data_IF_124753960137
#
_entry.id   IF_124753960137
#
_cell.length_a   1.000
_cell.length_b   1.000
_cell.length_c   1.000
_cell.angle_alpha   90.00
_cell.angle_beta   90.00
_cell.angle_gamma   90.00
#
_symmetry.space_group_name_H-M   'P 1'
#
loop_
_entity.id
_entity.type
_entity.pdbx_description
1 polymer ?
#
# COMPACT_ATOMS: atom_id res chain seq x y z
N UNK A 1 49.47 -26.61 13.09
CA UNK A 1 49.59 -26.14 11.79
C UNK A 1 47.68 -25.73 11.86
N UNK A 2 47.17 -24.48 12.07
CA UNK A 2 45.58 -24.15 12.52
C UNK A 2 44.96 -24.02 10.55
N UNK A 3 44.31 -24.93 10.22
CA UNK A 3 43.54 -24.81 8.40
C UNK A 3 43.04 -23.32 8.05
N UNK A 4 43.59 -22.82 7.45
CA UNK A 4 42.83 -21.51 7.12
C UNK A 4 41.81 -21.41 5.82
N UNK A 5 41.24 -23.04 5.52
CA UNK A 5 40.20 -23.25 4.79
C UNK A 5 38.68 -22.57 5.66
N UNK A 6 38.76 -22.76 7.38
CA UNK A 6 37.54 -23.01 7.58
C UNK A 6 36.65 -21.48 7.38
N UNK A 7 37.83 -20.25 7.84
CA UNK A 7 37.54 -18.60 7.78
C UNK A 7 36.92 -18.61 6.97
N UNK A 8 37.56 -18.90 5.11
CA UNK A 8 36.87 -18.57 4.31
C UNK A 8 35.47 -18.79 3.42
N UNK A 9 35.33 -20.09 3.97
CA UNK A 9 33.87 -20.28 3.95
C UNK A 9 32.73 -19.89 5.19
N UNK A 10 33.06 -19.37 6.20
CA UNK A 10 32.03 -18.93 6.90
C UNK A 10 31.85 -17.49 6.69
N UNK A 11 32.90 -16.60 6.32
CA UNK A 11 33.06 -15.01 5.45
C UNK A 11 32.03 -15.08 4.64
N UNK A 12 32.14 -16.20 3.40
CA UNK A 12 31.38 -16.09 2.37
C UNK A 12 29.30 -16.35 2.20
N UNK A 13 29.22 -17.47 3.50
CA UNK A 13 28.12 -17.51 4.11
C UNK A 13 27.75 -16.13 4.64
N UNK A 14 28.19 -15.35 5.37
CA UNK A 14 27.56 -14.23 5.92
C UNK A 14 27.26 -13.10 4.55
N UNK A 15 27.98 -13.26 3.66
CA UNK A 15 27.78 -12.59 2.67
C UNK A 15 26.81 -12.49 1.82
N UNK A 16 26.75 -14.03 1.52
CA UNK A 16 25.17 -14.57 0.99
C UNK A 16 24.09 -14.37 2.19
N UNK A 17 23.84 -13.86 2.87
CA UNK A 17 22.99 -13.91 3.73
C UNK A 17 22.17 -12.91 3.79
N UNK A 18 23.46 -11.61 4.06
CA UNK A 18 22.72 -10.39 4.08
C UNK A 18 22.35 -9.93 2.53
N UNK A 19 23.09 -10.17 1.11
CA UNK A 19 22.39 -9.94 0.11
C UNK A 19 21.05 -11.05 0.19
N UNK A 20 21.24 -11.71 0.69
CA UNK A 20 19.13 -12.43 0.55
C UNK A 20 18.08 -11.94 1.12
N UNK A 21 17.56 -10.64 1.29
CA UNK A 21 16.76 -10.18 1.96
C UNK A 21 15.53 -10.74 1.01
N UNK A 22 14.45 -11.19 1.05
CA UNK A 22 13.47 -11.63 0.26
C UNK A 22 13.02 -10.42 0.10
N UNK A 23 12.48 -10.39 -1.24
CA UNK A 23 12.17 -9.34 -1.30
C UNK A 23 10.86 -8.64 -1.39
N UNK A 24 9.95 -9.71 -0.90
CA UNK A 24 9.11 -9.64 -0.13
C UNK A 24 9.58 -8.92 1.40
N UNK A 25 10.19 -9.21 1.69
CA UNK A 25 10.50 -8.56 2.64
C UNK A 25 11.19 -7.13 2.92
N UNK A 26 11.22 -6.56 1.41
CA UNK A 26 11.81 -5.58 1.12
C UNK A 26 10.48 -4.58 0.65
N UNK A 27 9.43 -4.89 0.32
CA UNK A 27 8.11 -3.94 0.17
C UNK A 27 7.87 -3.84 1.27
N UNK A 28 7.83 -5.02 2.47
CA UNK A 28 6.66 -5.42 3.43
C UNK A 28 7.01 -4.19 4.58
N UNK A 29 6.38 -3.91 5.28
CA UNK A 29 6.04 -2.60 6.06
C UNK A 29 5.04 -1.84 6.17
N UNK A 30 5.28 -1.00 6.94
CA UNK A 30 4.11 0.20 7.27
C UNK A 30 4.59 1.19 5.81
N UNK A 31 3.15 1.59 5.52
CA UNK A 31 3.40 2.85 4.37
C UNK A 31 2.47 3.84 4.72
N UNK A 32 2.48 5.08 4.93
CA UNK A 32 1.95 6.33 4.72
C UNK A 32 1.41 6.91 3.76
N UNK A 33 0.74 8.32 3.57
CA UNK A 33 0.28 9.22 2.33
C UNK A 33 -0.37 9.76 2.41
N UNK A 34 -0.92 10.75 1.47
CA UNK A 34 -1.70 11.55 0.87
C UNK A 34 -2.12 10.91 -0.62
N UNK A 35 -4.04 11.79 -0.37
CA UNK A 35 -4.40 11.83 -1.87
C UNK A 35 -5.33 12.71 -2.16
N UNK A 36 -5.40 13.44 -3.87
CA UNK A 36 -6.69 14.10 -4.01
C UNK A 36 -7.37 13.51 -4.43
N UNK A 37 -8.26 14.56 -4.26
CA UNK A 37 -9.93 13.55 -5.74
C UNK A 37 -11.22 14.24 -4.55
N UNK A 38 -12.37 14.03 -5.04
CA UNK A 38 -13.37 14.08 -3.67
C UNK A 38 -14.31 12.51 -4.33
N UNK A 39 -15.21 11.73 -3.72
CA UNK A 39 -16.20 11.20 -3.99
C UNK A 39 -17.38 12.15 -3.71
N UNK A 40 -18.71 11.83 -4.47
CA UNK A 40 -19.78 12.47 -4.52
C UNK A 40 -21.17 11.39 -3.66
N UNK A 41 -20.88 10.84 -2.61
CA UNK A 41 -21.93 9.94 -2.28
C UNK A 41 -23.41 10.89 -1.89
N UNK A 42 -24.72 9.79 -2.45
CA UNK A 42 -25.97 10.39 -2.27
C UNK A 42 -26.32 11.12 -0.91
N UNK A 43 -27.23 12.13 -0.71
CA UNK A 43 -27.43 12.63 0.39
C UNK A 43 -26.15 12.85 1.22
N UNK A 44 -24.57 13.16 1.39
CA UNK A 44 -24.14 13.40 2.00
C UNK A 44 -22.92 14.64 1.56
N UNK A 45 -22.38 15.59 2.13
CA UNK A 45 -21.41 16.48 1.60
C UNK A 45 -20.36 15.48 0.87
N UNK A 46 -19.69 16.14 -0.59
CA UNK A 46 -18.28 15.37 -0.68
C UNK A 46 -17.55 14.63 0.43
N UNK A 47 -16.98 13.58 0.52
CA UNK A 47 -15.74 13.09 1.05
C UNK A 47 -14.58 13.28 0.45
N UNK A 48 -13.27 13.11 0.65
CA UNK A 48 -12.11 12.86 0.63
C UNK A 48 -11.18 11.82 0.78
N UNK A 49 -11.52 10.94 0.36
CA UNK A 49 -10.95 9.54 0.00
C UNK A 49 -9.24 9.58 0.20
N UNK A 50 -8.30 9.24 1.05
CA UNK A 50 -7.12 8.97 0.62
C UNK A 50 -6.40 10.03 1.10
N UNK A 51 -7.46 11.30 1.76
CA UNK A 51 -6.64 12.54 1.95
C UNK A 51 -5.25 12.63 3.08
N UNK A 52 -5.47 11.28 3.99
CA UNK A 52 -4.61 10.57 4.20
C UNK A 52 -4.99 9.12 4.47
N UNK A 53 -4.07 8.56 4.09
CA UNK A 53 -3.98 7.09 5.00
C UNK A 53 -2.91 6.43 5.33
N UNK A 54 -2.74 5.09 5.94
CA UNK A 54 -1.97 4.33 6.47
C UNK A 54 -2.35 2.91 6.31
N UNK A 55 -1.70 2.01 5.43
CA UNK A 55 -1.43 1.03 5.12
C UNK A 55 -0.35 -0.28 5.63
N UNK A 56 -0.27 -1.08 5.76
CA UNK A 56 0.44 -2.42 5.78
C UNK A 56 0.76 -3.06 4.59
N UNK A 57 1.65 -3.90 4.63
CA UNK A 57 2.27 -4.68 3.59
C UNK A 57 2.53 -6.24 4.48
N UNK A 58 2.39 -7.25 5.12
CA UNK A 58 2.77 -7.73 6.12
C UNK A 58 4.22 -8.88 5.46
N UNK A 59 4.88 -9.17 5.95
CA UNK A 59 6.00 -10.04 5.94
C UNK A 59 5.91 -11.25 5.08
N UNK A 60 4.45 -12.05 5.42
CA UNK A 60 4.00 -13.13 4.86
C UNK A 60 3.20 -13.16 3.64
N UNK A 61 2.47 -12.21 3.47
CA UNK A 61 1.22 -12.01 2.70
C UNK A 61 1.68 -10.58 1.42
N UNK A 62 1.08 -11.27 0.29
CA UNK A 62 1.54 -10.25 -0.94
C UNK A 62 -0.51 -9.67 -0.89
N UNK A 63 -0.62 -8.90 -0.08
CA UNK A 63 -1.83 -7.88 0.56
C UNK A 63 -1.17 -6.42 0.94
N UNK A 64 -1.61 -5.46 0.44
CA UNK A 64 -1.69 -3.89 0.89
C UNK A 64 -3.09 -3.78 1.82
N UNK A 65 -2.68 -3.82 2.85
CA UNK A 65 -4.33 -3.07 3.93
C UNK A 65 -4.20 -1.94 4.46
N UNK A 66 -5.56 -1.15 4.70
CA UNK A 66 -4.83 -0.43 5.46
C UNK A 66 -6.43 0.80 5.65
N UNK A 67 -6.33 1.91 6.40
CA UNK A 67 -7.29 3.32 6.60
C UNK A 67 -6.71 4.56 6.02
N UNK A 68 -8.10 5.01 5.54
CA UNK A 68 -8.02 6.01 5.10
C UNK A 68 -8.62 7.08 5.85
N UNK A 69 -8.51 8.48 5.99
CA UNK A 69 -9.46 9.55 6.50
C UNK A 69 -9.12 11.06 5.85
N UNK A 70 -10.41 11.58 6.39
CA UNK A 70 -10.41 13.17 5.71
C UNK A 70 -10.42 13.68 6.95
N UNK A 71 -10.47 15.10 6.86
CA UNK A 71 -10.25 16.11 7.68
C UNK A 71 -12.21 16.11 8.44
N UNK A 72 -13.05 15.84 7.99
CA UNK A 72 -14.03 15.79 8.17
C UNK A 72 -14.56 14.60 8.91
N UNK A 73 -13.72 13.58 9.22
CA UNK A 73 -14.02 12.58 9.87
C UNK A 73 -14.70 11.16 9.15
N UNK A 74 -14.87 11.55 7.65
CA UNK A 74 -14.89 10.69 6.87
C UNK A 74 -13.29 9.37 7.27
N UNK A 75 -13.96 8.28 7.03
CA UNK A 75 -12.76 6.93 6.90
C UNK A 75 -13.75 6.16 6.57
N UNK A 76 -12.68 5.00 6.17
CA UNK A 76 -12.70 3.70 5.77
C UNK A 76 -11.89 3.13 5.62
N UNK A 77 -11.44 1.90 5.01
CA UNK A 77 -10.36 0.33 4.91
C UNK A 77 -10.22 0.54 3.02
N UNK A 78 -9.06 -0.31 3.16
CA UNK A 78 -8.89 -0.57 1.49
C UNK A 78 -8.50 -1.70 1.50
N UNK A 79 -8.50 -2.26 0.49
CA UNK A 79 -7.68 -4.20 0.67
C UNK A 79 -7.41 -4.37 -0.60
N UNK A 80 -5.95 -4.79 -0.92
CA UNK A 80 -5.42 -4.78 -2.51
C UNK A 80 -4.64 -5.88 -2.35
N UNK A 81 -4.63 -6.74 -3.52
CA UNK A 81 -3.43 -7.95 -3.72
C UNK A 81 -2.66 -7.31 -4.66
N UNK A 82 -1.40 -7.77 -4.04
CA UNK A 82 -0.01 -7.65 -4.74
C UNK A 82 0.63 -8.62 -5.63
N UNK A 83 1.05 -7.88 -6.80
CA UNK A 83 1.65 -8.48 -8.08
C UNK A 83 2.45 -8.05 -8.28
N UNK A 84 3.76 -8.93 -8.11
CA UNK A 84 5.22 -8.43 -8.56
C UNK A 84 5.10 -8.42 -9.90
N UNK A 85 5.84 -7.11 -10.37
CA UNK A 85 6.03 -6.58 -11.87
C UNK A 85 7.30 -6.91 -11.91
N UNK A 86 8.37 -6.83 -10.70
CA UNK A 86 9.69 -7.01 -11.43
C UNK A 86 10.68 -6.30 -10.12
N UNK A 87 11.37 -6.81 -9.53
CA UNK A 87 12.91 -7.04 -8.23
C UNK A 87 12.70 -5.49 -7.98
N UNK A 88 12.06 -4.44 -8.85
CA UNK A 88 11.79 -3.34 -8.11
C UNK A 88 10.94 -2.41 -8.05
N UNK A 89 9.60 -3.14 -8.78
CA UNK A 89 8.41 -2.63 -8.69
C UNK A 89 7.10 -3.55 -8.14
N UNK A 90 6.25 -3.42 -7.68
CA UNK A 90 5.16 -4.19 -7.47
C UNK A 90 3.73 -3.23 -7.65
N UNK A 91 2.90 -3.71 -8.16
CA UNK A 91 1.71 -3.62 -8.64
C UNK A 91 0.61 -4.16 -7.06
N UNK A 92 -0.05 -3.44 -7.19
CA UNK A 92 -1.63 -3.29 -6.04
C UNK A 92 -2.89 -2.92 -7.08
N UNK A 93 -3.71 -3.71 -6.84
CA UNK A 93 -5.17 -3.70 -7.63
C UNK A 93 -6.10 -4.24 -5.93
N UNK A 94 -7.26 -3.05 -5.83
CA UNK A 94 -7.96 -3.46 -4.83
C UNK A 94 -9.43 -2.73 -4.43
N UNK A 95 -10.12 -2.34 -3.19
CA UNK A 95 -11.08 -1.54 -3.39
C UNK A 95 -10.81 -0.92 -1.88
N UNK A 96 -11.88 0.00 -1.95
CA UNK A 96 -11.67 1.11 -0.84
C UNK A 96 -13.25 1.02 -0.37
N UNK A 97 -12.97 1.51 1.26
CA UNK A 97 -14.93 1.25 2.01
C UNK A 97 -15.06 2.52 1.85
N UNK A 98 -16.34 2.95 2.59
CA UNK A 98 -16.77 4.46 3.44
C UNK A 98 -17.20 3.97 4.17
N UNK A 99 -17.23 3.91 5.72
CA UNK A 99 -17.65 3.55 7.10
C UNK A 99 -18.91 4.97 6.82
N UNK A 100 -19.97 5.15 6.61
CA UNK A 100 -20.79 5.98 6.66
C UNK A 100 -21.27 5.45 7.99
N UNK A 101 -21.49 6.89 8.44
CA UNK A 101 -22.01 6.75 10.41
C UNK A 101 -23.61 6.33 10.41
N UNK A 102 -24.04 6.79 9.09
CA UNK A 102 -25.11 6.40 9.30
C UNK A 102 -26.22 5.02 8.86
N UNK A 103 -24.70 4.29 8.08
CA UNK A 103 -25.09 3.08 7.59
C UNK A 103 -23.92 2.03 7.34
N UNK A 104 -24.14 0.48 7.46
CA UNK A 104 -22.79 -0.01 7.00
C UNK A 104 -22.10 0.17 6.58
N UNK A 105 -20.33 -0.42 6.46
CA UNK A 105 -19.45 0.36 5.86
C UNK A 105 -19.90 -0.13 4.19
N UNK A 106 -19.89 0.23 3.42
CA UNK A 106 -19.97 0.45 1.44
C UNK A 106 -18.59 0.58 0.88
N UNK A 107 -18.58 -0.46 0.15
CA UNK A 107 -17.72 -0.30 -0.99
C UNK A 107 -17.26 0.56 -1.90
N UNK A 108 -17.26 1.97 -1.87
CA UNK A 108 -17.17 2.91 -2.80
C UNK A 108 -16.66 2.70 -3.76
N UNK A 109 -15.43 2.07 -4.37
CA UNK A 109 -14.76 2.09 -5.30
C UNK A 109 -13.23 1.52 -5.46
N UNK A 110 -12.56 1.08 -6.52
CA UNK A 110 -11.72 0.53 -6.70
C UNK A 110 -10.39 1.23 -6.92
N UNK A 111 -9.11 0.65 -6.66
CA UNK A 111 -7.71 1.56 -6.53
C UNK A 111 -6.89 0.52 -7.32
N UNK A 112 -5.87 1.05 -7.58
CA UNK A 112 -4.28 0.62 -8.38
C UNK A 112 -3.65 1.47 -7.97
N UNK A 113 -2.30 0.69 -7.31
CA UNK A 113 -1.12 1.29 -6.61
C UNK A 113 0.12 1.10 -7.53
N UNK A 114 1.35 1.76 -7.73
CA UNK A 114 2.49 0.83 -7.75
C UNK A 114 3.39 1.38 -6.54
N UNK A 115 4.11 0.23 -6.01
CA UNK A 115 5.66 0.29 -4.90
C UNK A 115 6.72 0.57 -5.91
N UNK A 116 7.50 1.86 -5.97
CA UNK A 116 8.74 1.70 -6.23
C UNK A 116 9.75 1.35 -5.56
N UNK A 117 9.77 0.14 -5.04
CA UNK A 117 10.47 -0.47 -4.00
C UNK A 117 12.00 0.02 -3.17
N UNK A 118 13.10 0.54 -4.14
CA UNK A 118 13.98 0.84 -3.52
C UNK A 118 14.38 2.39 -3.33
N UNK A 119 13.28 3.32 -3.80
CA UNK A 119 12.50 4.13 -3.66
C UNK A 119 11.89 4.75 -2.24
N UNK A 120 11.31 3.39 -2.00
CA UNK A 120 10.40 3.30 -0.80
C UNK A 120 9.27 4.18 -0.83
N UNK A 121 8.60 4.48 -2.07
CA UNK A 121 7.16 5.47 -2.68
C UNK A 121 6.70 4.48 -3.39
N UNK A 122 5.40 5.27 -3.08
CA UNK A 122 4.22 4.19 -3.70
C UNK A 122 3.20 5.75 -4.26
N UNK A 123 2.98 5.36 -5.59
CA UNK A 123 1.63 6.04 -6.56
C UNK A 123 0.42 5.39 -7.04
N UNK A 124 -0.39 5.90 -7.32
CA UNK A 124 -2.07 5.13 -7.58
C UNK A 124 -2.84 6.11 -7.71
N UNK A 125 -4.00 5.57 -8.26
CA UNK A 125 -5.12 6.16 -8.83
C UNK A 125 -6.74 5.68 -8.14
N UNK A 126 -7.15 6.08 -7.45
CA UNK A 126 -8.45 5.75 -7.14
C UNK A 126 -9.74 5.90 -7.87
N UNK A 127 -10.83 5.07 -8.19
CA UNK A 127 -12.35 5.51 -8.76
C UNK A 127 -13.31 5.56 -7.48
N UNK A 128 -14.42 6.14 -7.79
CA UNK A 128 -15.42 6.24 -6.94
C UNK A 128 -16.70 5.38 -7.70
N UNK A 129 -17.46 4.81 -6.73
CA UNK A 129 -18.77 4.42 -7.69
C UNK A 129 -19.88 5.77 -7.46
N UNK A 130 -19.25 7.07 -6.94
CA UNK A 130 -20.59 8.33 -6.79
C UNK A 130 -19.59 9.44 -7.50
N UNK A 131 -20.19 10.36 -8.53
CA UNK A 131 -21.50 10.01 -8.80
C UNK A 131 -21.31 8.76 -9.88
N UNK A 132 -21.86 7.50 -10.53
CA UNK A 132 -21.13 6.78 -11.43
C UNK A 132 -21.68 7.18 -12.86
N UNK A 133 -20.01 7.06 -13.47
CA UNK A 133 -18.74 6.72 -12.88
C UNK A 133 -17.85 7.94 -11.99
N UNK A 134 -17.44 7.86 -11.15
CA UNK A 134 -16.83 9.16 -10.16
C UNK A 134 -15.09 9.39 -10.88
N UNK A 135 -15.03 10.85 -10.50
CA UNK A 135 -13.93 11.07 -11.04
C UNK A 135 -12.92 10.27 -10.57
N UNK A 136 -11.77 9.94 -11.44
CA UNK A 136 -10.57 8.80 -10.45
C UNK A 136 -10.15 10.31 -9.49
N UNK A 137 -9.54 9.76 -8.62
CA UNK A 137 -8.71 10.38 -7.50
C UNK A 137 -7.12 9.77 -7.49
N UNK A 138 -6.57 10.38 -6.87
CA UNK A 138 -5.01 10.02 -7.08
C UNK A 138 -4.15 9.55 -5.37
N UNK A 139 -3.43 9.11 -5.49
CA UNK A 139 -2.92 8.51 -3.99
C UNK A 139 -1.40 8.31 -4.06
N UNK A 140 -0.60 9.09 -3.35
CA UNK A 140 0.94 8.70 -2.95
C UNK A 140 1.40 8.55 -1.65
N UNK A 141 2.42 7.74 -1.60
CA UNK A 141 2.81 7.16 -0.12
C UNK A 141 4.69 6.89 0.19
N UNK A 142 5.08 6.75 1.06
CA UNK A 142 5.92 6.22 1.25
C UNK A 142 6.04 5.06 2.46
N UNK A 143 7.23 4.18 2.49
CA UNK A 143 7.55 3.35 3.61
C UNK A 143 8.14 4.50 4.47
N UNK A 144 7.68 3.90 5.92
CA UNK A 144 7.98 4.78 7.45
C UNK A 144 8.58 3.30 8.32
N UNK A 145 8.19 2.25 8.03
CA UNK A 145 8.57 1.62 9.06
C UNK A 145 9.27 0.02 7.62
#
# INVERSE_FOLDING_TARGET
MSTPKKILLTGLAVILLLGATPIAAQIAGVWEGTGRGEAYPPCHPPIHPWQNWIGEIPNSLDVFYGEWRDSDCNHGIFKGEIEWVSITEAYCEGYWTWDDPSAPSIVAGDFEMTFYILEGICEGTWTSIWPSPGLPGTMRGRKVH
#
